data_IF_759825058555
#
_entry.id   IF_759825058555
#
_cell.length_a   1.000
_cell.length_b   1.000
_cell.length_c   1.000
_cell.angle_alpha   90.00
_cell.angle_beta   90.00
_cell.angle_gamma   90.00
#
_symmetry.space_group_name_H-M   'P 1'
#
loop_
_entity.id
_entity.type
_entity.pdbx_description
1 polymer ?
#
# COMPACT_ATOMS: atom_id res chain seq x y z
N UNK A 1 14.30 -2.91 -1.64
CA UNK A 1 13.02 -2.31 -0.99
C UNK A 1 13.24 -1.16 0.18
N UNK A 2 14.21 -1.38 0.93
CA UNK A 2 14.72 -0.21 1.69
C UNK A 2 14.95 0.88 0.66
N UNK A 3 15.69 1.01 -0.42
CA UNK A 3 15.86 1.85 -1.17
C UNK A 3 14.39 2.78 -1.70
N UNK A 4 14.11 1.90 -2.05
CA UNK A 4 12.37 2.12 -2.76
C UNK A 4 11.49 2.50 -1.82
N UNK A 5 12.30 2.03 -0.43
CA UNK A 5 10.90 3.32 0.96
C UNK A 5 11.49 4.62 1.16
N UNK A 6 13.09 4.31 1.46
CA UNK A 6 13.65 5.59 1.57
C UNK A 6 13.22 6.71 0.36
N UNK A 7 13.25 6.41 -0.75
CA UNK A 7 12.71 7.30 -2.06
C UNK A 7 11.61 7.79 -1.89
N UNK A 8 10.96 7.43 -1.06
CA UNK A 8 9.53 7.43 -0.84
C UNK A 8 9.10 8.17 -0.55
N UNK A 9 10.22 8.09 0.99
CA UNK A 9 10.35 9.15 1.87
C UNK A 9 10.50 10.28 1.72
N UNK A 10 11.72 10.60 1.25
CA UNK A 10 12.25 11.49 0.56
C UNK A 10 10.89 12.34 -0.22
N UNK A 11 10.19 11.60 -1.36
CA UNK A 11 9.48 12.40 -1.73
C UNK A 11 8.35 12.86 -0.54
N UNK A 12 7.75 12.25 0.17
CA UNK A 12 7.09 13.00 0.86
C UNK A 12 7.29 13.84 1.89
N UNK A 13 8.48 13.70 2.15
CA UNK A 13 8.71 14.88 3.56
C UNK A 13 9.21 15.88 2.45
N UNK A 14 9.91 16.15 1.47
CA UNK A 14 9.76 17.47 -0.05
C UNK A 14 8.44 17.98 -0.04
N UNK A 15 7.21 17.01 0.11
CA UNK A 15 5.71 17.40 0.09
C UNK A 15 5.06 17.91 1.09
N UNK A 16 5.73 18.00 2.37
CA UNK A 16 5.42 18.45 3.58
C UNK A 16 6.39 19.59 4.01
N UNK A 17 7.25 19.99 3.41
CA UNK A 17 8.36 20.89 3.06
C UNK A 17 7.99 22.07 2.19
N UNK A 18 7.51 21.52 1.43
CA UNK A 18 6.51 22.62 0.43
C UNK A 18 5.39 23.24 1.02
N UNK A 19 4.65 22.85 2.13
CA UNK A 19 3.76 23.32 2.83
C UNK A 19 3.70 24.49 3.54
N UNK A 20 5.59 25.00 3.61
CA UNK A 20 5.67 26.13 4.52
C UNK A 20 5.39 26.19 5.61
N UNK A 21 4.61 25.42 6.77
CA UNK A 21 3.84 25.20 7.88
C UNK A 21 2.74 25.87 7.82
N UNK A 22 1.90 25.56 6.59
CA UNK A 22 0.86 26.11 6.65
C UNK A 22 0.01 24.56 7.10
N UNK A 23 -1.20 24.56 7.61
CA UNK A 23 -1.72 23.52 7.87
C UNK A 23 -2.30 22.64 6.79
N UNK A 24 -1.80 21.08 6.34
CA UNK A 24 -2.22 20.14 5.40
C UNK A 24 -3.58 19.10 5.89
N UNK A 25 -3.59 18.56 5.10
CA UNK A 25 -4.72 17.31 5.10
C UNK A 25 -3.42 16.15 4.89
N UNK A 26 -2.77 15.91 6.02
CA UNK A 26 -1.62 14.32 5.81
C UNK A 26 -2.32 13.50 5.25
N UNK A 27 -3.73 12.88 5.21
CA UNK A 27 -3.93 11.83 4.61
C UNK A 27 -3.74 11.93 3.15
N UNK A 28 -4.19 13.20 2.46
CA UNK A 28 -3.78 13.44 1.39
C UNK A 28 -2.41 12.81 0.88
N UNK A 29 -1.42 13.65 1.37
CA UNK A 29 -0.16 12.48 1.02
C UNK A 29 0.53 11.36 1.44
N UNK A 30 -0.04 10.66 2.54
CA UNK A 30 -0.30 9.65 2.81
C UNK A 30 -0.51 8.06 2.07
N UNK A 31 -1.68 8.36 1.56
CA UNK A 31 -2.70 7.10 1.29
C UNK A 31 -1.90 7.41 -0.14
N UNK A 32 -1.09 7.96 -1.15
CA UNK A 32 -0.69 7.73 -2.35
C UNK A 32 1.12 7.39 -1.57
N UNK A 33 1.58 8.08 -1.00
CA UNK A 33 2.92 7.53 -0.43
C UNK A 33 3.11 6.11 0.14
N UNK A 34 2.12 5.67 1.25
CA UNK A 34 2.30 4.54 1.44
C UNK A 34 1.91 2.87 0.49
N UNK A 35 1.12 3.34 -0.54
CA UNK A 35 0.31 2.55 -1.44
C UNK A 35 1.47 2.01 -2.52
N UNK A 36 2.56 3.72 -2.66
CA UNK A 36 2.96 3.44 -3.65
C UNK A 36 4.60 2.29 -3.51
N UNK A 37 4.57 2.16 -2.52
CA UNK A 37 5.49 1.00 -1.38
C UNK A 37 5.09 -0.16 -1.95
N UNK A 38 3.63 -0.44 -2.15
CA UNK A 38 3.07 -1.62 -2.71
C UNK A 38 2.98 -1.84 -3.88
N UNK A 39 2.79 -0.62 -4.70
CA UNK A 39 3.00 -0.28 -6.43
C UNK A 39 4.39 -1.08 -6.91
N UNK A 40 5.46 -0.35 -5.98
CA UNK A 40 6.83 -1.04 -6.36
C UNK A 40 6.87 -2.52 -5.92
N UNK A 41 6.49 -2.89 -4.97
CA UNK A 41 6.63 -4.71 -4.54
C UNK A 41 5.81 -5.28 -5.51
N UNK A 42 4.68 -5.14 -6.16
CA UNK A 42 3.66 -5.65 -7.01
C UNK A 42 4.24 -5.54 -8.33
N UNK A 43 4.03 -4.02 -8.97
CA UNK A 43 4.48 -3.62 -10.57
C UNK A 43 6.08 -3.20 -11.02
N UNK A 44 6.73 -3.28 -9.45
CA UNK A 44 7.82 -2.67 -9.62
C UNK A 44 8.46 -1.16 -10.31
N UNK A 45 7.45 -0.44 -10.27
CA UNK A 45 7.63 0.98 -10.06
C UNK A 45 6.74 1.91 -9.38
N UNK A 46 6.41 3.21 -9.14
CA UNK A 46 6.35 3.87 -8.31
C UNK A 46 4.65 4.75 -9.61
N UNK A 47 3.98 4.97 -8.64
CA UNK A 47 2.94 6.26 -9.66
C UNK A 47 2.68 7.36 -9.14
N UNK A 48 2.88 8.28 -10.23
CA UNK A 48 2.98 9.99 -9.92
C UNK A 48 1.55 10.05 -9.21
N UNK A 49 1.37 11.10 -8.05
CA UNK A 49 0.37 10.98 -7.71
C UNK A 49 -0.58 11.91 -8.65
N UNK A 50 0.00 12.74 -9.37
CA UNK A 50 -1.55 13.69 -10.23
C UNK A 50 -1.66 12.16 -11.36
N UNK A 51 -0.94 11.12 -11.82
CA UNK A 51 -1.24 10.17 -12.87
C UNK A 51 -3.09 9.68 -12.27
N UNK A 52 -3.59 9.78 -13.47
CA UNK A 52 -5.05 9.17 -13.15
C UNK A 52 -5.77 7.75 -12.90
N UNK A 53 -4.50 7.24 -12.99
CA UNK A 53 -4.76 5.85 -12.32
C UNK A 53 -4.64 5.66 -10.77
N UNK A 54 -3.53 6.42 -10.31
CA UNK A 54 -3.23 6.72 -9.14
C UNK A 54 -4.54 7.26 -8.30
N UNK A 55 -5.09 8.63 -9.03
CA UNK A 55 -6.62 8.75 -8.32
C UNK A 55 -7.35 7.57 -8.28
N UNK A 56 -7.60 6.24 -9.16
CA UNK A 56 -8.43 5.45 -8.80
C UNK A 56 -8.06 4.73 -7.84
N UNK A 57 -6.77 4.48 -7.50
CA UNK A 57 -6.31 3.67 -6.94
C UNK A 57 -6.65 4.56 -4.92
N UNK A 58 -6.61 5.65 -5.19
CA UNK A 58 -6.47 6.29 -3.92
C UNK A 58 -7.94 6.19 -3.20
N UNK A 59 -8.82 7.18 -4.58
CA UNK A 59 -10.42 6.66 -4.22
C UNK A 59 -10.85 5.12 -3.42
N UNK A 60 -10.44 4.24 -4.23
CA UNK A 60 -10.40 2.60 -3.61
C UNK A 60 -10.06 2.55 -2.31
N UNK A 61 -9.20 2.77 -1.80
CA UNK A 61 -8.71 3.01 -0.69
C UNK A 61 -9.41 3.62 0.69
N UNK A 62 -9.54 4.94 -0.03
CA UNK A 62 -10.65 5.57 1.05
C UNK A 62 -12.07 5.06 1.39
N UNK A 63 -12.59 4.32 0.23
CA UNK A 63 -13.78 4.21 -0.10
C UNK A 63 -13.85 2.30 0.77
N UNK A 64 -12.69 1.63 0.93
CA UNK A 64 -12.45 0.36 1.79
C UNK A 64 -12.32 0.70 3.48
N UNK A 65 -11.56 1.64 3.57
CA UNK A 65 -11.04 2.21 4.83
C UNK A 65 -12.73 2.59 5.72
N UNK A 66 -13.23 3.80 4.75
CA UNK A 66 -15.06 4.21 5.36
C UNK A 66 -15.94 3.21 5.52
N UNK A 67 -15.57 1.84 4.68
CA UNK A 67 -16.40 1.03 4.40
C UNK A 67 -16.44 -0.24 5.95
N UNK A 68 -15.04 -0.49 6.17
CA UNK A 68 -14.27 -1.39 7.08
C UNK A 68 -15.17 -1.87 8.74
N UNK A 69 -15.84 -0.47 8.82
CA UNK A 69 -16.78 -0.52 10.12
C UNK A 69 -18.51 -1.50 9.97
N UNK A 70 -18.92 -1.05 8.68
CA UNK A 70 -20.16 -1.45 8.08
C UNK A 70 -19.54 -2.95 7.95
N UNK A 71 -18.32 -3.54 7.23
CA UNK A 71 -18.07 -4.76 7.07
C UNK A 71 -18.27 -5.62 8.61
N UNK A 72 -17.31 -4.91 9.49
CA UNK A 72 -17.49 -5.47 10.81
C UNK A 72 -19.19 -5.89 11.19
N UNK A 73 -19.81 -5.48 11.37
CA UNK A 73 -21.64 -4.69 11.56
C UNK A 73 -22.45 -6.33 10.92
N UNK A 74 -21.88 -6.79 9.36
CA UNK A 74 -22.38 -7.15 8.47
C UNK A 74 -22.09 -8.84 8.86
N UNK A 75 -20.78 -9.35 9.75
CA UNK A 75 -19.95 -10.08 9.68
C UNK A 75 -20.89 -10.87 11.13
N UNK A 76 -21.05 -10.07 11.89
CA UNK A 76 -21.69 -10.51 13.16
C UNK A 76 -23.14 -10.65 13.05
N UNK A 77 -23.88 -10.20 11.86
CA UNK A 77 -25.23 -10.07 11.54
C UNK A 77 -25.88 -11.43 11.01
N UNK A 78 -26.90 -11.74 11.09
CA UNK A 78 -27.29 -12.93 10.30
C UNK A 78 -27.15 -13.16 8.72
N UNK A 79 -26.96 -14.60 8.22
CA UNK A 79 -26.76 -14.20 6.93
C UNK A 79 -27.83 -13.66 6.00
N UNK A 80 -29.37 -13.53 6.07
CA UNK A 80 -30.30 -12.77 5.57
C UNK A 80 -29.98 -11.50 5.31
N UNK A 81 -29.53 -10.77 6.46
CA UNK A 81 -29.28 -9.30 6.53
C UNK A 81 -28.17 -8.84 5.48
N UNK A 82 -27.17 -9.79 6.05
CA UNK A 82 -26.11 -9.22 4.88
C UNK A 82 -26.47 -9.49 3.50
N UNK A 83 -27.67 -10.80 2.78
CA UNK A 83 -27.38 -10.38 1.54
C UNK A 83 -28.59 -9.26 1.33
N UNK A 84 -29.23 -8.74 2.20
CA UNK A 84 -30.89 -7.56 2.00
C UNK A 84 -29.83 -6.55 1.59
N UNK A 85 -28.95 -5.83 2.75
CA UNK A 85 -27.82 -5.07 2.25
C UNK A 85 -27.07 -5.25 0.99
N UNK A 86 -26.59 -6.30 0.68
CA UNK A 86 -25.67 -6.34 -0.42
C UNK A 86 -26.65 -5.88 -2.33
N UNK A 87 -27.75 -6.67 -1.84
CA UNK A 87 -29.09 -6.53 -3.11
C UNK A 87 -29.42 -5.04 -2.95
N UNK A 88 -29.67 -4.07 -1.69
CA UNK A 88 -30.08 -2.27 -1.29
C UNK A 88 -28.72 -1.88 -1.77
N UNK A 89 -27.85 -2.33 -2.56
CA UNK A 89 -26.55 -1.64 -2.80
C UNK A 89 -26.16 -1.05 -2.20
N UNK A 90 -26.04 -1.87 -0.94
CA UNK A 90 -24.78 -1.95 -0.15
C UNK A 90 -23.28 -1.80 -0.64
N UNK A 91 -23.02 -2.15 -1.58
CA UNK A 91 -22.14 -2.82 -2.10
C UNK A 91 -21.01 -1.68 -2.28
N UNK A 92 -19.72 -1.54 -2.15
CA UNK A 92 -18.66 -1.50 -2.88
C UNK A 92 -19.00 -0.62 -4.33
N UNK A 93 -18.02 0.86 -4.51
CA UNK A 93 -18.63 1.52 -5.96
C UNK A 93 -18.00 0.31 -6.96
N UNK A 94 -19.45 -0.43 -8.02
CA UNK A 94 -18.47 -1.04 -8.76
C UNK A 94 -17.92 -0.76 -9.76
N UNK A 95 -18.14 0.55 -9.95
CA UNK A 95 -16.98 1.40 -11.41
C UNK A 95 -15.58 1.39 -10.64
N UNK A 96 -15.69 2.10 -9.56
CA UNK A 96 -14.51 1.98 -9.09
C UNK A 96 -13.50 0.70 -8.74
N UNK A 97 -14.12 -0.45 -8.27
CA UNK A 97 -13.47 -1.65 -8.05
C UNK A 97 -13.04 -1.93 -9.29
N UNK A 98 -13.66 -1.97 -10.71
CA UNK A 98 -13.91 -2.64 -11.87
C UNK A 98 -12.47 -1.95 -12.26
N UNK A 99 -12.23 -0.59 -12.46
CA UNK A 99 -11.12 -0.06 -12.52
C UNK A 99 -10.06 -0.14 -12.19
N UNK A 100 -10.10 -0.41 -10.73
CA UNK A 100 -9.10 -1.27 -10.25
C UNK A 100 -8.53 -2.48 -10.68
N UNK A 101 -9.29 -3.70 -11.01
CA UNK A 101 -9.37 -4.87 -12.01
C UNK A 101 -8.15 -4.43 -13.15
N UNK A 102 -8.98 -3.49 -13.95
CA UNK A 102 -8.62 -3.31 -15.28
C UNK A 102 -6.88 -2.83 -14.98
N UNK A 103 -6.91 -1.85 -14.28
CA UNK A 103 -6.03 -1.45 -13.88
C UNK A 103 -4.20 -3.11 -13.85
N UNK A 104 -4.79 -3.51 -12.79
CA UNK A 104 -4.32 -5.02 -12.70
C UNK A 104 -4.58 -5.43 -13.27
N UNK A 105 -5.29 -5.88 -14.78
CA UNK A 105 -5.18 -6.39 -15.69
C UNK A 105 -4.05 -6.17 -16.92
N UNK A 106 -4.19 -4.65 -16.95
CA UNK A 106 -2.90 -4.17 -17.90
C UNK A 106 -1.77 -4.27 -17.53
N UNK A 107 -1.40 -4.35 -16.20
CA UNK A 107 0.09 -4.20 -15.26
C UNK A 107 0.70 -5.79 -15.65
N UNK A 108 -0.34 -6.76 -15.58
CA UNK A 108 0.13 -8.11 -15.50
C UNK A 108 0.14 -8.64 -16.80
N UNK A 109 -0.52 -7.98 -17.67
CA UNK A 109 -0.36 -7.90 -18.90
C UNK A 109 1.22 -7.81 -19.66
N UNK A 110 1.01 -6.06 -18.99
CA UNK A 110 2.49 -5.77 -19.48
C UNK A 110 3.47 -6.63 -19.21
N UNK A 111 3.45 -6.97 -18.07
CA UNK A 111 4.81 -7.98 -17.53
C UNK A 111 4.74 -9.31 -18.21
N UNK A 112 3.67 -9.52 -18.45
CA UNK A 112 3.79 -10.75 -19.26
C UNK A 112 4.17 -10.69 -20.84
N UNK A 113 4.46 -9.32 -21.61
CA UNK A 113 4.53 -9.31 -22.71
C UNK A 113 6.41 -8.76 -22.29
N UNK A 114 6.82 -8.33 -21.71
CA UNK A 114 7.91 -8.11 -21.03
C UNK A 114 8.87 -8.55 -19.97
N UNK A 115 8.56 -10.39 -20.10
CA UNK A 115 8.84 -11.13 -18.83
C UNK A 115 10.52 -11.57 -19.16
N UNK A 116 11.68 -10.92 -18.09
CA UNK A 116 12.93 -11.66 -18.36
C UNK A 116 12.97 -12.79 -17.49
N UNK A 117 12.69 -13.91 -17.82
CA UNK A 117 13.16 -15.06 -16.19
C UNK A 117 14.41 -14.54 -15.79
N UNK A 118 15.22 -14.12 -16.61
CA UNK A 118 17.01 -13.98 -15.85
C UNK A 118 17.11 -12.82 -15.04
N UNK A 119 15.98 -11.64 -14.92
CA UNK A 119 15.66 -10.45 -14.12
C UNK A 119 14.58 -10.18 -14.03
N UNK A 120 14.01 -10.57 -12.72
CA UNK A 120 12.95 -10.63 -12.17
C UNK A 120 12.68 -9.15 -11.89
N UNK A 121 11.97 -8.56 -12.11
CA UNK A 121 11.86 -7.32 -11.48
C UNK A 121 11.35 -6.76 -9.92
N UNK A 122 9.79 -7.37 -9.57
CA UNK A 122 8.68 -7.26 -9.13
C UNK A 122 8.11 -8.62 -8.54
N UNK A 123 6.80 -8.62 -7.47
CA UNK A 123 6.13 -9.71 -7.33
C UNK A 123 5.34 -10.57 -9.00
N UNK A 124 5.04 -9.82 -10.00
CA UNK A 124 4.51 -10.23 -10.94
C UNK A 124 5.24 -10.74 -11.81
N UNK A 125 6.81 -10.78 -12.37
CA UNK A 125 7.66 -11.32 -12.79
C UNK A 125 8.13 -12.61 -11.98
N UNK A 126 8.19 -12.58 -11.02
CA UNK A 126 8.77 -14.07 -9.66
C UNK A 126 7.64 -14.81 -9.85
N UNK A 127 6.26 -14.40 -10.04
CA UNK A 127 5.54 -15.08 -9.59
C UNK A 127 4.77 -15.69 -11.25
N UNK A 128 5.08 -15.07 -12.29
CA UNK A 128 4.79 -15.30 -13.79
C UNK A 128 5.81 -16.18 -14.10
N UNK A 129 7.43 -16.28 -13.43
CA UNK A 129 8.23 -17.00 -13.94
C UNK A 129 8.14 -18.50 -12.70
N UNK A 130 8.00 -18.12 -11.84
CA UNK A 130 7.37 -19.52 -11.02
C UNK A 130 6.13 -20.40 -11.48
N UNK A 131 5.34 -19.76 -12.05
CA UNK A 131 4.24 -20.47 -12.47
C UNK A 131 4.91 -20.94 -13.93
N UNK A 132 5.29 -20.47 -14.67
CA UNK A 132 5.70 -21.66 -15.78
C UNK A 132 6.62 -22.62 -14.97
N UNK A 133 7.40 -22.76 -14.21
CA UNK A 133 8.34 -24.03 -13.54
C UNK A 133 7.48 -24.98 -13.03
N UNK A 134 6.21 -24.17 -12.14
CA UNK A 134 4.95 -24.67 -11.80
C UNK A 134 4.88 -26.02 -12.94
N UNK A 135 4.00 -25.06 -13.73
CA UNK A 135 2.91 -25.50 -14.60
C UNK A 135 3.45 -27.07 -16.00
N UNK A 136 4.65 -27.17 -15.64
CA UNK A 136 5.42 -27.69 -16.26
C UNK A 136 5.57 -28.85 -15.66
N UNK A 137 5.69 -28.92 -14.21
CA UNK A 137 5.49 -30.25 -13.58
C UNK A 137 4.38 -30.73 -13.46
N UNK A 138 3.21 -30.03 -13.00
CA UNK A 138 1.95 -30.01 -12.61
C UNK A 138 0.73 -29.00 -13.20
N UNK A 139 0.13 -29.96 -14.05
CA UNK A 139 -0.67 -28.76 -14.83
C UNK A 139 -1.68 -28.54 -14.20
N UNK A 140 -2.10 -29.13 -12.97
CA UNK A 140 -2.95 -28.89 -11.87
C UNK A 140 -2.87 -27.58 -10.87
N UNK A 141 -1.27 -27.47 -10.69
CA UNK A 141 -0.85 -26.56 -9.51
C UNK A 141 -1.93 -25.39 -9.43
N UNK A 142 -2.04 -24.75 -8.52
CA UNK A 142 -2.69 -23.90 -8.02
C UNK A 142 -2.40 -22.42 -8.68
N UNK A 143 -1.12 -22.38 -8.94
CA UNK A 143 -0.19 -21.25 -9.52
C UNK A 143 -0.78 -20.81 -11.18
N UNK A 144 -1.16 -19.79 -11.13
CA UNK A 144 -2.13 -19.52 -12.29
C UNK A 144 -2.69 -18.12 -12.41
N UNK A 145 -2.92 -17.35 -13.19
CA UNK A 145 -3.04 -15.86 -13.43
C UNK A 145 -4.10 -15.20 -12.53
N UNK A 146 -5.12 -16.33 -12.29
CA UNK A 146 -6.17 -15.75 -11.36
C UNK A 146 -5.78 -15.78 -9.83
N UNK A 147 -4.97 -16.02 -9.37
CA UNK A 147 -4.63 -16.31 -8.27
C UNK A 147 -3.21 -15.35 -7.95
N UNK A 148 -2.69 -14.95 -9.08
CA UNK A 148 -1.94 -13.98 -9.38
C UNK A 148 -2.73 -12.57 -8.80
N UNK A 149 -3.38 -12.12 -10.32
CA UNK A 149 -4.29 -11.40 -10.13
C UNK A 149 -4.64 -10.95 -8.49
N UNK A 150 -5.16 -11.72 -7.49
CA UNK A 150 -6.05 -11.74 -6.60
C UNK A 150 -5.29 -11.28 -5.46
N UNK A 151 -3.77 -12.18 -5.24
CA UNK A 151 -2.85 -11.71 -4.79
C UNK A 151 -2.25 -10.13 -4.40
N UNK A 152 -1.84 -9.95 -5.65
CA UNK A 152 -1.27 -8.76 -6.08
C UNK A 152 -2.54 -7.26 -5.28
N UNK A 153 -4.18 -7.86 -5.85
CA UNK A 153 -5.25 -6.67 -4.84
C UNK A 153 -4.80 -7.07 -3.53
N UNK A 154 -4.67 -8.18 -3.32
CA UNK A 154 -4.59 -8.32 -1.58
C UNK A 154 -3.23 -7.59 -1.13
N UNK A 155 -1.93 -7.51 -1.47
CA UNK A 155 -1.12 -7.52 -0.98
C UNK A 155 -1.04 -5.38 -0.95
N UNK A 156 -1.80 -5.08 -2.71
CA UNK A 156 -2.13 -3.51 -2.31
C UNK A 156 -3.07 -3.18 -1.30
N UNK A 157 -4.22 -3.35 -1.15
CA UNK A 157 -5.25 -3.80 -0.25
C UNK A 157 -4.94 -3.18 1.56
N UNK A 158 -4.46 -4.73 1.92
CA UNK A 158 -3.38 -4.83 2.85
C UNK A 158 -2.27 -3.96 3.22
N UNK A 159 -1.48 -4.07 2.29
CA UNK A 159 -0.05 -3.30 2.51
C UNK A 159 -0.11 -1.69 3.12
N UNK A 160 -1.48 -0.89 2.32
CA UNK A 160 -1.28 0.26 2.12
C UNK A 160 -2.16 1.04 3.30
N UNK A 161 -3.47 0.02 3.19
CA UNK A 161 -4.22 0.86 4.27
C UNK A 161 -4.05 0.97 6.00
N UNK A 162 -3.53 -0.07 5.93
CA UNK A 162 -3.05 -0.38 7.41
C UNK A 162 -1.94 0.44 7.77
N UNK A 163 -0.78 0.68 7.11
CA UNK A 163 0.72 0.99 7.06
C UNK A 163 -0.07 2.54 7.16
N UNK A 164 -0.36 3.08 6.23
CA UNK A 164 -1.24 4.55 6.14
C UNK A 164 -2.17 4.72 7.67
N UNK A 165 -2.76 4.00 7.97
CA UNK A 165 -4.05 3.95 9.54
C UNK A 165 -2.59 4.43 10.31
N UNK A 166 -1.32 3.70 10.28
CA UNK A 166 -0.56 3.24 11.62
C UNK A 166 -0.08 4.63 11.83
N UNK A 167 0.41 5.22 10.48
CA UNK A 167 0.95 6.56 10.14
C UNK A 167 0.83 8.07 10.79
N UNK A 168 -0.89 7.96 10.67
CA UNK A 168 -2.08 8.71 10.74
C UNK A 168 -1.80 8.96 12.16
N UNK A 169 -2.52 7.54 13.22
CA UNK A 169 -2.41 7.22 14.72
C UNK A 169 -1.02 7.91 14.77
N UNK A 170 0.16 7.38 14.19
CA UNK A 170 1.24 7.79 15.09
C UNK A 170 1.98 9.32 15.12
N UNK A 171 1.40 9.97 14.32
CA UNK A 171 1.29 11.27 14.01
C UNK A 171 0.61 11.80 14.92
N UNK A 172 -1.17 11.90 14.79
CA UNK A 172 -1.75 12.17 15.98
C UNK A 172 -1.39 12.11 17.03
N UNK A 173 -0.95 11.08 17.79
CA UNK A 173 -0.20 10.99 18.91
C UNK A 173 0.71 11.82 19.43
N UNK A 174 1.90 11.54 18.22
CA UNK A 174 2.70 12.94 18.24
C UNK A 174 2.56 14.23 18.38
N UNK A 175 1.70 14.64 18.10
CA UNK A 175 0.81 15.95 18.37
C UNK A 175 -0.02 16.44 19.35
N UNK A 176 -0.96 15.32 20.19
CA UNK A 176 -1.33 15.00 21.30
C UNK A 176 -0.19 14.92 22.86
N UNK A 177 0.82 14.38 22.25
CA UNK A 177 1.50 13.86 23.31
C UNK A 177 3.25 14.45 23.19
N UNK A 178 3.11 15.79 23.45
CA UNK A 178 4.46 16.46 22.97
C UNK A 178 5.60 16.00 23.51
N UNK A 179 5.24 15.48 24.72
CA UNK A 179 6.91 14.90 25.70
C UNK A 179 7.14 13.93 24.78
N UNK A 180 6.64 12.96 24.34
CA UNK A 180 6.60 11.49 23.67
C UNK A 180 7.35 12.00 22.07
N UNK A 181 6.94 13.13 22.02
CA UNK A 181 7.79 13.43 20.35
C UNK A 181 9.16 13.70 20.76
N UNK A 182 9.46 15.06 21.58
CA UNK A 182 10.64 15.41 21.99
C UNK A 182 11.56 14.05 22.32
N UNK A 183 11.03 13.10 23.25
CA UNK A 183 11.96 11.93 23.57
C UNK A 183 12.26 11.45 21.63
N UNK A 184 11.23 10.95 21.45
CA UNK A 184 11.90 10.55 19.86
C UNK A 184 12.52 11.15 19.11
N UNK A 185 12.38 12.40 19.35
CA UNK A 185 13.58 13.26 18.06
C UNK A 185 14.80 13.41 18.73
N UNK A 186 14.75 13.25 20.30
CA UNK A 186 15.87 13.23 20.93
C UNK A 186 16.88 12.28 20.39
N UNK A 187 15.84 10.76 20.29
CA UNK A 187 16.69 9.63 20.15
C UNK A 187 17.06 9.40 18.36
N UNK A 188 16.66 9.83 17.70
CA UNK A 188 16.65 10.09 16.45
C UNK A 188 18.04 10.85 16.01
N UNK A 189 17.97 12.17 16.63
CA UNK A 189 18.80 13.13 16.54
C UNK A 189 20.24 12.50 17.24
N UNK A 190 20.31 11.63 18.54
CA UNK A 190 21.50 10.60 18.82
C UNK A 190 22.10 9.90 17.91
N UNK A 191 20.97 8.40 17.42
CA UNK A 191 21.04 7.47 16.83
C UNK A 191 21.66 7.86 15.47
N UNK A 192 20.81 8.35 14.53
CA UNK A 192 20.62 8.63 12.96
C UNK A 192 21.72 10.08 12.75
N UNK A 193 21.48 10.87 13.32
CA UNK A 193 21.95 12.41 13.41
C UNK A 193 21.11 13.25 12.47
N UNK A 194 21.83 14.11 11.77
CA UNK A 194 21.14 15.31 10.82
C UNK A 194 21.92 15.26 10.19
N UNK A 195 23.04 14.36 9.28
CA UNK A 195 23.81 14.50 8.09
C UNK A 195 23.36 13.30 7.41
N UNK A 196 22.30 12.40 8.10
CA UNK A 196 21.80 11.36 6.79
C UNK A 196 20.36 11.04 7.10
N UNK A 197 20.13 10.27 5.96
CA UNK A 197 18.57 9.58 6.32
C UNK A 197 18.60 8.52 7.13
N UNK A 198 17.86 7.53 7.99
CA UNK A 198 17.40 6.70 8.68
C UNK A 198 17.91 5.66 7.67
N UNK A 199 18.13 4.62 8.07
CA UNK A 199 17.98 2.95 7.50
C UNK A 199 17.82 1.66 8.46
N UNK A 200 17.35 0.83 7.73
CA UNK A 200 17.42 0.02 8.45
C UNK A 200 18.04 -0.88 9.57
N UNK A 201 19.12 -0.80 9.60
CA UNK A 201 20.57 -0.85 10.47
C UNK A 201 20.36 -0.34 11.71
N UNK A 202 19.65 0.84 11.89
CA UNK A 202 19.38 1.66 12.99
C UNK A 202 18.74 1.61 13.93
N UNK A 203 17.66 0.86 13.29
CA UNK A 203 16.70 -0.20 14.44
C UNK A 203 17.17 -0.96 15.40
N UNK A 204 18.32 -0.90 15.34
CA UNK A 204 19.13 -1.61 16.38
C UNK A 204 19.43 -0.83 17.56
N UNK A 205 19.56 0.27 17.10
CA UNK A 205 20.08 1.04 18.21
C UNK A 205 18.77 1.92 18.92
N UNK A 206 17.77 2.09 18.79
CA UNK A 206 16.61 2.75 18.69
C UNK A 206 15.88 2.19 19.70
N UNK A 207 16.02 1.64 21.00
CA UNK A 207 15.48 0.98 21.94
C UNK A 207 14.04 1.28 21.99
N UNK A 208 13.02 0.12 22.39
CA UNK A 208 11.77 -0.34 22.36
C UNK A 208 11.01 0.63 23.76
N UNK A 209 11.78 1.52 24.60
CA UNK A 209 11.61 2.15 25.43
C UNK A 209 9.59 3.20 26.01
#
# INVERSE_FOLDING_TARGET
MEDRITDEISYLTKLIDETNGEPMNIHEVLVPSMSNNICHLVFGHRMDFNEPKRQIFDKQLDQASSRLSVIGVLAMSPIWFSKLFFKLGGAFNKKVFNAVISIFESEISSHRKSLDTNNKRDYIDGYLAEMEVRQRKDPNTHFNLKRMDVNCRAFFGAGSATVRSTTEWLLLLSAKYSEHQKRIHEEIDSVVGRDRSPCYADRLHMPDD
#
